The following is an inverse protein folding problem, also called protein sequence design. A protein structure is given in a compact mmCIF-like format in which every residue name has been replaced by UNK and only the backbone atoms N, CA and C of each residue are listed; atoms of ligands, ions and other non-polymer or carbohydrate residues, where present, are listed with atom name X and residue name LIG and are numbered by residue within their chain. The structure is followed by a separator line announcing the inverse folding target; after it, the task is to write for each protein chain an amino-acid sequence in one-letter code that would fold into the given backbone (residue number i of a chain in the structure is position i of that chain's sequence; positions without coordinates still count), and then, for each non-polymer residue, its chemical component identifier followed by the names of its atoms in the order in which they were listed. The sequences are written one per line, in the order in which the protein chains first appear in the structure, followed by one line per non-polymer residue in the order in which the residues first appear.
data_IF_800689487634
#
_entry.id   IF_800689487634
#
_cell.length_a   1.000
_cell.length_b   1.000
_cell.length_c   1.000
_cell.angle_alpha   90.00
_cell.angle_beta   90.00
_cell.angle_gamma   90.00
#
_symmetry.space_group_name_H-M   'P 1'
#
loop_
_entity.id
_entity.type
_entity.pdbx_description
1 polymer ?
#
# COMPACT_ATOMS: atom_id res chain seq x y z
N UNK A 1 -5.79 9.25 -16.26
CA UNK A 1 -6.59 9.67 -15.09
C UNK A 1 -5.68 9.68 -13.87
N UNK A 2 -6.45 10.60 -12.91
CA UNK A 2 -5.68 10.59 -11.15
C UNK A 2 -4.71 9.34 -10.67
N UNK A 3 -3.62 9.12 -10.79
CA UNK A 3 -2.56 8.18 -9.87
C UNK A 3 -2.42 8.26 -8.33
N UNK A 4 -2.28 7.92 -7.27
CA UNK A 4 -1.84 7.72 -6.32
C UNK A 4 -0.98 6.49 -6.14
N UNK A 5 0.08 6.04 -4.78
CA UNK A 5 0.94 5.22 -4.23
C UNK A 5 0.30 5.23 -2.80
N UNK A 6 0.59 3.99 -2.56
CA UNK A 6 1.01 3.89 -1.12
C UNK A 6 2.08 2.82 -0.91
N UNK A 7 3.26 3.67 0.17
CA UNK A 7 4.10 2.75 0.41
C UNK A 7 4.16 2.54 2.14
N UNK A 8 4.50 1.03 2.16
CA UNK A 8 4.78 0.57 3.65
C UNK A 8 6.28 0.42 3.98
N UNK A 9 6.92 0.75 5.11
CA UNK A 9 7.98 0.55 5.54
C UNK A 9 9.21 -0.68 5.33
N UNK A 10 9.96 -0.91 4.73
CA UNK A 10 10.69 -2.08 4.70
C UNK A 10 12.47 -1.88 5.65
N UNK A 11 12.28 -3.36 6.22
CA UNK A 11 13.43 -3.29 7.40
C UNK A 11 14.43 -2.53 7.06
N UNK A 12 15.30 -1.98 7.54
CA UNK A 12 16.36 -0.84 7.26
C UNK A 12 15.91 -0.18 5.77
N UNK A 13 14.85 -0.25 5.35
CA UNK A 13 14.56 0.48 3.91
C UNK A 13 15.44 -0.59 2.74
N UNK A 14 15.82 -1.21 3.08
CA UNK A 14 16.24 -2.34 2.01
C UNK A 14 15.71 -2.42 0.89
N UNK A 15 16.15 -2.92 -0.79
CA UNK A 15 15.24 -3.04 -1.68
C UNK A 15 16.35 -3.61 -2.07
N UNK A 16 16.15 -4.57 -3.55
CA UNK A 16 17.12 -5.21 -4.32
C UNK A 16 17.98 -5.96 -3.77
N UNK A 17 17.99 -6.42 -2.49
CA UNK A 17 18.80 -7.21 -2.04
C UNK A 17 17.96 -8.57 -1.32
N UNK A 18 18.97 -9.70 -1.42
CA UNK A 18 18.14 -10.83 -0.42
C UNK A 18 17.64 -10.34 0.57
N UNK A 19 18.16 -9.56 1.67
CA UNK A 19 17.75 -9.26 2.99
C UNK A 19 16.52 -8.20 2.59
N UNK A 20 16.03 -7.58 1.66
CA UNK A 20 14.72 -7.31 1.75
C UNK A 20 13.79 -7.85 2.40
N UNK A 21 12.95 -7.38 3.26
CA UNK A 21 11.85 -7.72 4.29
C UNK A 21 11.09 -6.72 4.66
N UNK A 22 10.03 -7.10 4.67
CA UNK A 22 8.33 -6.56 5.27
C UNK A 22 8.06 -7.51 6.47
N UNK A 23 7.42 -6.63 7.78
CA UNK A 23 6.96 -7.52 8.80
C UNK A 23 5.05 -8.05 8.26
N UNK A 24 4.22 -9.10 8.66
CA UNK A 24 3.26 -9.43 8.30
C UNK A 24 2.25 -8.17 8.61
N UNK A 25 2.60 -7.83 9.43
CA UNK A 25 1.26 -6.39 10.16
C UNK A 25 1.86 -4.95 8.66
N UNK A 26 2.97 -5.06 8.28
CA UNK A 26 2.89 -4.11 7.22
C UNK A 26 2.71 -4.13 6.01
N UNK A 27 2.45 -5.69 5.55
CA UNK A 27 1.84 -5.83 4.36
C UNK A 27 -0.01 -5.42 4.54
N UNK A 28 -0.42 -6.21 5.86
CA UNK A 28 -1.67 -6.13 6.20
C UNK A 28 -2.14 -4.53 6.47
N UNK A 29 -1.48 -3.41 6.55
CA UNK A 29 -1.38 -2.41 6.67
C UNK A 29 -1.60 -1.15 5.55
N UNK A 30 -0.78 -2.13 4.76
CA UNK A 30 -0.88 -1.37 3.03
C UNK A 30 -1.87 -1.98 2.19
N UNK A 31 -2.23 -2.92 2.80
CA UNK A 31 -3.69 -4.00 1.74
C UNK A 31 -4.64 -3.44 2.34
N UNK A 32 -5.18 -2.92 3.86
CA UNK A 32 -5.95 -2.39 4.16
C UNK A 32 -6.32 -1.34 3.60
N UNK A 33 -5.32 -0.18 3.80
CA UNK A 33 -5.44 1.49 3.59
C UNK A 33 -5.24 1.03 1.35
N UNK A 34 -4.91 0.78 0.63
CA UNK A 34 -5.78 0.11 -0.88
C UNK A 34 -6.79 0.09 -0.68
N UNK A 35 -7.26 -1.30 -0.10
CA UNK A 35 -9.07 -1.68 -0.42
C UNK A 35 -9.69 -0.54 0.02
N UNK A 36 -9.27 0.26 1.33
CA UNK A 36 -10.50 1.57 1.50
C UNK A 36 -10.55 2.25 0.60
N UNK A 37 -9.01 2.85 0.13
CA UNK A 37 -8.88 3.66 -0.73
C UNK A 37 -10.00 3.31 -2.56
N UNK A 38 -9.77 2.22 -2.48
CA UNK A 38 -10.90 1.91 -4.10
C UNK A 38 -11.92 2.33 -3.75
N UNK A 39 -12.58 1.75 -2.63
CA UNK A 39 -14.40 1.44 -2.05
C UNK A 39 -14.20 3.53 -2.13
N UNK A 40 -13.56 3.81 -1.77
CA UNK A 40 -13.74 5.58 -1.68
C UNK A 40 -13.82 6.12 -2.84
N UNK A 41 -12.61 5.90 -3.82
CA UNK A 41 -12.88 6.22 -5.38
C UNK A 41 -14.27 5.56 -6.04
N UNK A 42 -14.35 4.75 -5.68
CA UNK A 42 -15.57 4.11 -6.23
C UNK A 42 -17.18 4.51 -6.04
N UNK A 43 -16.97 5.19 -4.63
CA UNK A 43 -18.35 6.02 -4.26
C UNK A 43 -18.05 7.55 -5.00
N UNK A 44 -17.08 7.68 -4.60
CA UNK A 44 -17.13 9.12 -5.13
C UNK A 44 -17.15 9.76 -6.57
N UNK A 45 -16.56 8.64 -7.26
CA UNK A 45 -16.28 8.79 -8.91
C UNK A 45 -17.45 8.25 -9.65
N UNK A 46 -18.39 7.13 -8.70
CA UNK A 46 -19.39 6.81 -9.99
C UNK A 46 -21.18 7.57 -9.64
N UNK A 47 -20.47 8.98 -9.06
CA UNK A 47 -21.64 9.74 -9.61
C UNK A 47 -21.31 10.68 -10.37
#
# INVERSE_FOLDING_TARGET
GPIGMIFIPCLNGRSHCPEEWIEPAQLLDGTRVLYQTVLELDRRLSR
#
